data_IF_951161791682
#
_entry.id   IF_951161791682
#
_cell.length_a   1.000
_cell.length_b   1.000
_cell.length_c   1.000
_cell.angle_alpha   90.00
_cell.angle_beta   90.00
_cell.angle_gamma   90.00
#
_symmetry.space_group_name_H-M   'P 1'
#
loop_
_entity.id
_entity.type
_entity.pdbx_description
1 polymer ?
#
# COMPACT_ATOMS: atom_id res chain seq x y z
N UNK A 1 -9.42 10.50 -8.89
CA UNK A 1 -10.54 9.83 -8.17
C UNK A 1 -10.73 10.36 -6.82
N UNK A 2 -10.28 11.57 -6.70
CA UNK A 2 -10.01 12.30 -5.04
C UNK A 2 -10.88 13.51 -5.69
N UNK A 3 -11.06 14.03 -6.88
CA UNK A 3 -12.06 15.39 -7.28
C UNK A 3 -12.74 15.92 -6.82
N UNK A 4 -14.45 14.99 -6.37
CA UNK A 4 -15.61 15.20 -5.72
C UNK A 4 -15.53 15.31 -4.61
N UNK A 5 -14.60 14.63 -3.73
CA UNK A 5 -14.54 14.70 -2.49
C UNK A 5 -13.62 15.85 -2.17
N UNK A 6 -12.87 16.04 -2.65
CA UNK A 6 -11.85 17.51 -2.86
C UNK A 6 -13.16 19.03 -2.86
N UNK A 7 -13.70 18.74 -3.79
CA UNK A 7 -14.81 19.99 -3.68
C UNK A 7 -15.83 20.27 -3.16
N UNK A 8 -16.42 18.79 -2.36
CA UNK A 8 -17.09 18.99 -0.79
C UNK A 8 -16.54 19.35 0.27
N UNK A 9 -15.28 18.96 0.09
CA UNK A 9 -14.08 19.72 1.56
C UNK A 9 -14.38 21.05 1.31
N UNK A 10 -14.03 21.39 0.01
CA UNK A 10 -13.32 22.88 0.08
C UNK A 10 -15.30 23.57 0.47
N UNK A 11 -16.16 23.60 -0.26
CA UNK A 11 -17.24 23.84 0.00
C UNK A 11 -17.28 24.17 2.05
N UNK A 12 -16.93 23.16 2.33
CA UNK A 12 -17.00 22.82 3.72
C UNK A 12 -16.25 23.93 4.69
N UNK A 13 -15.25 24.80 3.70
CA UNK A 13 -14.11 25.11 4.54
C UNK A 13 -12.91 24.32 4.62
N UNK A 14 -13.05 23.30 4.61
CA UNK A 14 -12.00 22.00 5.07
C UNK A 14 -10.98 22.28 3.40
N UNK A 15 -9.82 22.09 4.17
CA UNK A 15 -8.58 21.71 2.82
C UNK A 15 -7.65 20.57 3.64
N UNK A 16 -7.18 20.27 1.99
CA UNK A 16 -6.70 18.95 2.40
C UNK A 16 -5.11 19.27 2.79
N UNK A 17 -4.27 19.12 3.77
CA UNK A 17 -2.99 19.48 4.08
C UNK A 17 -1.59 18.27 3.37
N UNK A 18 -1.31 18.32 2.81
CA UNK A 18 -0.40 17.43 1.97
C UNK A 18 1.19 17.21 3.05
N UNK A 19 1.28 18.24 3.68
CA UNK A 19 2.48 17.95 4.79
C UNK A 19 2.43 17.15 5.83
N UNK A 20 0.85 16.75 6.70
CA UNK A 20 0.09 16.10 7.44
C UNK A 20 0.21 14.42 6.57
N UNK A 21 0.69 14.44 5.42
CA UNK A 21 0.88 12.96 4.91
C UNK A 21 2.43 12.73 3.93
N UNK A 22 2.16 11.13 4.42
CA UNK A 22 3.35 10.66 3.68
C UNK A 22 3.76 9.53 2.87
N UNK A 23 4.20 9.34 1.96
CA UNK A 23 4.26 8.25 0.70
C UNK A 23 5.62 7.09 1.09
N UNK A 24 5.25 5.93 1.38
CA UNK A 24 6.54 4.83 1.08
C UNK A 24 6.16 4.08 0.27
N UNK A 25 7.22 4.19 -1.16
CA UNK A 25 6.99 3.83 -2.06
C UNK A 25 8.12 2.34 -2.06
N UNK A 26 7.73 1.18 -2.51
CA UNK A 26 8.45 -0.03 -2.12
C UNK A 26 8.72 -0.84 -3.28
N UNK A 27 9.54 -1.29 -4.15
CA UNK A 27 9.79 -1.97 -5.62
C UNK A 27 9.13 -3.57 -4.76
N UNK A 28 8.27 -4.00 -4.93
CA UNK A 28 8.53 -5.65 -4.13
C UNK A 28 8.66 -6.72 -5.51
N UNK A 29 9.64 -6.30 -6.48
CA UNK A 29 10.56 -7.03 -7.47
C UNK A 29 11.57 -7.47 -7.05
N UNK A 30 12.43 -6.62 -5.98
CA UNK A 30 13.53 -6.81 -5.22
C UNK A 30 13.10 -6.48 -3.81
N UNK A 31 13.44 -7.67 -3.38
CA UNK A 31 13.59 -7.83 -1.84
C UNK A 31 13.67 -6.11 -1.04
N UNK A 32 12.83 -5.48 -0.71
CA UNK A 32 12.95 -4.75 0.24
C UNK A 32 13.80 -3.51 -0.41
N UNK A 33 12.94 -2.61 -1.79
CA UNK A 33 14.05 -1.58 -2.02
C UNK A 33 12.66 -0.45 -2.23
N UNK A 34 12.90 0.45 -1.09
CA UNK A 34 12.00 2.23 -1.15
C UNK A 34 12.95 2.66 -1.79
N UNK A 35 11.63 3.28 -3.17
CA UNK A 35 11.93 3.80 -3.96
C UNK A 35 11.93 5.18 -3.50
N UNK A 36 13.21 6.04 -3.55
CA UNK A 36 13.21 7.84 -3.43
C UNK A 36 12.19 8.37 -5.14
N UNK A 37 10.95 8.48 -4.16
CA UNK A 37 10.09 9.35 -5.53
C UNK A 37 9.57 10.37 -5.14
N UNK A 38 9.02 10.97 -6.19
CA UNK A 38 8.54 12.19 -6.00
C UNK A 38 6.82 12.32 -6.08
N UNK A 39 5.78 12.20 -4.90
CA UNK A 39 4.51 12.15 -4.79
C UNK A 39 3.83 13.60 -4.94
N UNK A 40 3.16 13.84 -5.81
CA UNK A 40 2.19 15.48 -5.47
C UNK A 40 1.21 15.25 -5.14
N UNK A 41 0.17 15.45 -4.48
CA UNK A 41 -1.20 15.60 -4.29
C UNK A 41 -2.08 17.26 -4.13
N UNK A 42 -2.85 17.72 -5.15
CA UNK A 42 -3.43 19.14 -5.30
C UNK A 42 -1.59 20.12 -5.74
N UNK A 43 -0.84 19.66 -6.33
CA UNK A 43 0.13 20.40 -6.73
C UNK A 43 1.14 20.82 -5.34
N UNK A 44 0.98 19.90 -4.04
CA UNK A 44 2.27 20.08 -3.34
C UNK A 44 2.49 18.87 -2.95
N UNK A 45 4.20 18.65 -2.77
CA UNK A 45 4.60 17.78 -2.38
C UNK A 45 4.86 17.37 -1.27
N UNK A 46 4.57 16.01 -1.20
CA UNK A 46 4.24 14.98 -0.16
C UNK A 46 5.74 14.66 0.43
N UNK A 47 5.64 14.57 1.74
CA UNK A 47 6.81 13.21 2.40
C UNK A 47 7.06 11.93 2.10
N UNK A 48 7.99 11.67 1.37
CA UNK A 48 8.24 10.47 0.88
C UNK A 48 9.48 9.88 1.93
N UNK A 49 9.01 8.47 2.73
CA UNK A 49 9.66 7.55 3.69
C UNK A 49 10.69 6.82 3.28
N UNK A 50 11.74 7.01 4.09
CA UNK A 50 12.93 6.10 3.92
C UNK A 50 12.69 4.83 4.60
N UNK A 51 13.71 4.12 4.07
CA UNK A 51 13.69 2.75 4.36
C UNK A 51 14.22 2.71 6.30
N UNK A 52 13.25 2.15 7.05
CA UNK A 52 13.54 2.26 8.64
C UNK A 52 13.08 3.70 9.14
N UNK A 53 12.42 4.63 8.57
CA UNK A 53 11.53 6.15 8.35
C UNK A 53 10.13 5.50 9.08
N UNK A 54 9.50 5.83 10.11
CA UNK A 54 8.41 5.98 11.22
C UNK A 54 7.99 7.09 10.19
N UNK A 55 6.51 6.82 10.75
CA UNK A 55 5.24 8.08 10.23
C UNK A 55 4.85 8.78 11.73
N UNK A 56 6.26 9.65 11.98
CA UNK A 56 6.13 10.03 13.14
C UNK A 56 4.67 10.54 13.94
N UNK A 57 3.46 10.79 13.67
CA UNK A 57 2.36 11.12 13.36
C UNK A 57 1.51 10.02 14.28
N UNK A 58 1.78 8.78 14.18
CA UNK A 58 0.67 7.61 14.17
C UNK A 58 1.23 6.89 15.65
N UNK A 59 2.96 7.63 15.75
CA UNK A 59 3.49 6.23 16.88
C UNK A 59 3.04 4.85 16.57
N UNK A 60 3.23 4.24 15.87
CA UNK A 60 3.28 3.33 15.00
C UNK A 60 4.45 2.96 14.31
N UNK A 61 5.02 2.09 14.31
CA UNK A 61 6.27 1.65 13.00
C UNK A 61 5.72 1.39 11.82
N UNK A 62 5.95 1.81 10.77
CA UNK A 62 5.38 1.42 9.41
C UNK A 62 6.51 0.33 9.02
N UNK A 63 6.07 -0.89 10.33
CA UNK A 63 7.11 -2.20 9.94
C UNK A 63 6.30 -2.46 8.64
N UNK A 64 7.05 -2.84 7.54
CA UNK A 64 6.75 -3.56 6.50
C UNK A 64 6.69 -4.88 6.28
N UNK A 65 5.56 -5.93 7.16
CA UNK A 65 5.10 -6.70 7.32
C UNK A 65 3.90 -7.33 6.66
N UNK A 66 3.78 -6.03 5.51
CA UNK A 66 2.77 -6.78 4.25
C UNK A 66 3.63 -7.76 3.87
N UNK A 67 3.84 -8.97 4.58
CA UNK A 67 4.52 -10.25 3.54
C UNK A 67 3.72 -10.66 2.38
N UNK A 68 3.56 -9.88 1.01
CA UNK A 68 2.31 -9.51 0.24
C UNK A 68 2.30 -11.33 -0.41
N UNK A 69 1.92 -12.40 -0.09
CA UNK A 69 2.17 -13.63 -0.50
C UNK A 69 2.11 -13.69 -2.13
N UNK A 70 3.14 -14.15 -2.46
CA UNK A 70 3.65 -14.14 -3.69
C UNK A 70 2.33 -14.32 -4.63
N UNK A 71 2.01 -13.65 -5.27
CA UNK A 71 1.00 -14.50 -6.82
C UNK A 71 1.33 -16.11 -7.24
N UNK A 72 2.30 -15.85 -6.71
CA UNK A 72 3.01 -17.73 -7.38
C UNK A 72 2.29 -18.52 -6.40
N UNK A 73 2.43 -18.22 -4.99
CA UNK A 73 2.57 -18.91 -4.17
C UNK A 73 0.71 -19.00 -3.78
N UNK A 74 -0.11 -18.14 -4.29
CA UNK A 74 -1.56 -18.08 -4.54
C UNK A 74 -2.04 -18.95 -5.73
N UNK A 75 -1.58 -19.08 -6.65
CA UNK A 75 -1.60 -19.80 -7.99
C UNK A 75 -1.31 -21.30 -7.38
N UNK A 76 -0.27 -21.79 -6.69
CA UNK A 76 0.06 -22.75 -6.45
C UNK A 76 -1.17 -23.59 -5.57
N UNK A 77 -1.33 -22.50 -4.28
CA UNK A 77 -2.48 -22.92 -3.48
C UNK A 77 -3.89 -23.38 -4.19
N UNK A 78 -4.11 -22.48 -5.50
CA UNK A 78 -5.27 -22.29 -6.14
C UNK A 78 -5.40 -23.62 -7.01
N UNK A 79 -3.59 -24.51 -7.65
CA UNK A 79 -4.08 -25.54 -8.00
C UNK A 79 -3.90 -26.78 -7.32
N UNK A 80 -3.29 -26.81 -5.74
CA UNK A 80 -3.41 -27.97 -5.12
C UNK A 80 -5.15 -28.00 -4.49
N UNK A 81 -5.89 -26.77 -4.07
CA UNK A 81 -6.99 -26.86 -3.98
C UNK A 81 -7.65 -27.70 -4.75
N UNK A 82 -7.42 -27.41 -6.19
CA UNK A 82 -8.31 -27.81 -7.58
C UNK A 82 -8.11 -29.59 -7.75
N UNK A 83 -6.50 -30.02 -7.37
CA UNK A 83 -6.34 -30.97 -7.47
C UNK A 83 -7.06 -32.24 -6.14
N UNK A 84 -6.80 -31.31 -4.92
CA UNK A 84 -8.20 -31.69 -3.75
C UNK A 84 -9.25 -31.91 -3.95
N UNK A 85 -9.53 -31.27 -4.87
CA UNK A 85 -11.36 -31.46 -5.29
C UNK A 85 -11.61 -32.63 -5.86
N UNK A 86 -10.41 -32.58 -7.39
CA UNK A 86 -10.34 -33.46 -8.03
C UNK A 86 -10.11 -35.15 -7.97
N UNK A 87 -9.62 -35.08 -6.28
CA UNK A 87 -9.42 -36.10 -5.94
C UNK A 87 -10.29 -37.20 -5.08
N UNK A 88 -11.02 -37.79 -5.23
CA UNK A 88 -11.96 -38.26 -4.90
C UNK A 88 -11.51 -38.85 -3.37
N UNK A 89 -11.10 -38.00 -2.64
CA UNK A 89 -10.56 -38.49 -1.41
C UNK A 89 -12.01 -37.88 -0.68
N UNK A 90 -12.81 -37.03 -0.52
CA UNK A 90 -13.86 -37.19 -0.03
C UNK A 90 -14.61 -38.18 -0.13
N UNK A 91 -15.09 -38.88 0.98
CA UNK A 91 -15.83 -40.12 0.63
C UNK A 91 -17.74 -39.79 0.12
#
# INVERSE_FOLDING_TARGET
>A
MLDMRSKVAKWMGLCFNAFKCATLHINCRKKSNILDSTITIQGKQMRCLKDGESYLHLGMSTDHWAKQMSEETICGIVQDAHKLDLSLLVP
#
